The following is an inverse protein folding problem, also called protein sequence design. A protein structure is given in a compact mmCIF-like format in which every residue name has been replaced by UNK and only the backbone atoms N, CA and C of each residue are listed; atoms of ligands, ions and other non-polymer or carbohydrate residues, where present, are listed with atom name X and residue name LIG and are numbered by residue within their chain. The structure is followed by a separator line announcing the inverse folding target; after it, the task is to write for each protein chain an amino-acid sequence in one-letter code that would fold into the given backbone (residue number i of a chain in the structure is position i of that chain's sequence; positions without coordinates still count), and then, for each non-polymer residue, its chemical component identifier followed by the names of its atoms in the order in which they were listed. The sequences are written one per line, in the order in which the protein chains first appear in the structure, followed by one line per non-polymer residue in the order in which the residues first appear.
data_IF_129249443242
#
_entry.id   IF_129249443242
#
_cell.length_a   1.000
_cell.length_b   1.000
_cell.length_c   1.000
_cell.angle_alpha   90.00
_cell.angle_beta   90.00
_cell.angle_gamma   90.00
#
_symmetry.space_group_name_H-M   'P 1'
#
loop_
_entity.id
_entity.type
_entity.pdbx_description
1 polymer ?
#
# COMPACT_ATOMS: atom_id res chain seq x y z
N UNK A 1 -54.29 -5.50 44.06
CA UNK A 1 -53.13 -4.22 42.86
C UNK A 1 -52.96 -5.52 41.88
N UNK A 2 -54.03 -5.51 41.38
CA UNK A 2 -53.84 -6.84 40.48
C UNK A 2 -52.78 -6.03 38.98
N UNK A 3 -51.89 -6.28 39.18
CA UNK A 3 -51.29 -5.99 37.56
C UNK A 3 -52.17 -6.80 36.45
N UNK A 4 -52.32 -6.17 35.44
CA UNK A 4 -53.65 -6.56 34.55
C UNK A 4 -53.28 -7.86 33.69
N UNK A 5 -53.73 -8.77 33.66
CA UNK A 5 -52.54 -9.89 32.64
C UNK A 5 -52.01 -9.85 31.18
N UNK A 6 -53.40 -8.37 30.79
CA UNK A 6 -52.59 -7.62 29.26
C UNK A 6 -51.98 -7.20 29.76
N UNK A 7 -50.96 -6.05 31.08
CA UNK A 7 -49.94 -5.68 30.76
C UNK A 7 -48.81 -6.85 30.81
N UNK A 8 -49.22 -8.19 31.01
CA UNK A 8 -47.66 -8.86 31.12
C UNK A 8 -47.68 -9.90 29.68
N UNK A 9 -49.20 -9.56 29.19
CA UNK A 9 -48.66 -10.18 27.46
C UNK A 9 -48.12 -8.96 26.54
N UNK A 10 -48.68 -7.86 26.66
CA UNK A 10 -47.83 -6.75 26.44
C UNK A 10 -46.53 -6.78 26.23
N UNK A 11 -45.63 -6.96 27.67
CA UNK A 11 -44.32 -7.38 27.43
C UNK A 11 -44.26 -8.08 27.02
N UNK A 12 -44.31 -10.02 26.85
CA UNK A 12 -44.57 -11.02 26.08
C UNK A 12 -44.10 -10.41 24.84
N UNK A 13 -44.88 -9.74 24.30
CA UNK A 13 -45.28 -9.78 22.75
C UNK A 13 -43.76 -8.67 22.75
N UNK A 14 -43.05 -7.67 23.09
CA UNK A 14 -42.13 -6.19 22.58
C UNK A 14 -40.95 -7.06 23.25
N UNK A 15 -40.74 -8.81 24.00
CA UNK A 15 -39.67 -9.54 24.47
C UNK A 15 -39.84 -10.04 23.24
N UNK A 16 -40.28 -10.62 22.89
CA UNK A 16 -40.48 -12.14 21.58
C UNK A 16 -39.41 -10.33 20.84
N UNK A 17 -40.37 -9.62 20.02
CA UNK A 17 -39.69 -8.40 18.93
C UNK A 17 -38.19 -7.96 19.34
N UNK A 18 -37.86 -7.92 20.35
CA UNK A 18 -36.42 -7.60 20.75
C UNK A 18 -35.48 -8.49 20.87
N UNK A 19 -36.21 -10.10 21.00
CA UNK A 19 -35.29 -10.83 20.96
C UNK A 19 -35.06 -11.29 19.21
N UNK A 20 -36.41 -11.23 18.02
CA UNK A 20 -36.01 -11.62 17.07
C UNK A 20 -34.98 -10.43 16.48
N UNK A 21 -34.97 -9.05 17.13
CA UNK A 21 -34.25 -7.88 16.57
C UNK A 21 -32.68 -8.13 17.36
N UNK A 22 -32.79 -8.91 18.47
CA UNK A 22 -30.97 -9.02 18.63
C UNK A 22 -30.31 -10.20 17.81
N UNK A 23 -31.42 -11.21 17.37
CA UNK A 23 -31.18 -12.38 16.73
C UNK A 23 -30.24 -11.97 15.02
N UNK A 24 -31.65 -10.90 14.65
CA UNK A 24 -31.34 -10.39 13.40
C UNK A 24 -30.06 -9.22 13.04
N UNK A 25 -29.59 -8.45 14.40
CA UNK A 25 -28.41 -7.72 14.18
C UNK A 25 -27.03 -8.86 14.34
N UNK A 26 -26.90 -9.49 15.31
CA UNK A 26 -25.86 -11.07 15.74
C UNK A 26 -25.83 -11.27 14.05
N UNK A 27 -26.89 -12.02 13.23
CA UNK A 27 -26.27 -12.19 12.19
C UNK A 27 -25.51 -11.48 11.21
N UNK A 28 -26.06 -10.11 11.00
CA UNK A 28 -25.46 -8.91 10.63
C UNK A 28 -24.58 -8.55 10.94
N UNK A 29 -23.91 -8.39 11.89
CA UNK A 29 -22.70 -8.63 13.03
C UNK A 29 -21.73 -9.70 12.37
N UNK A 30 -22.01 -10.95 12.38
CA UNK A 30 -21.28 -12.01 12.09
C UNK A 30 -20.54 -11.61 10.57
N UNK A 31 -22.14 -11.41 9.84
CA UNK A 31 -21.58 -11.45 8.21
C UNK A 31 -20.54 -9.89 7.96
N UNK A 32 -20.75 -8.73 8.27
CA UNK A 32 -19.68 -7.67 8.24
C UNK A 32 -18.84 -8.15 9.03
N UNK A 33 -18.37 -8.89 10.06
CA UNK A 33 -17.12 -9.60 10.29
C UNK A 33 -16.23 -10.03 9.40
N UNK A 34 -17.05 -10.77 8.69
CA UNK A 34 -16.57 -11.54 7.55
C UNK A 34 -16.08 -10.95 6.83
N UNK A 35 -17.08 -10.16 5.95
CA UNK A 35 -16.26 -9.15 4.86
C UNK A 35 -15.41 -8.44 6.01
N UNK A 36 -15.42 -7.43 6.73
CA UNK A 36 -13.81 -7.03 7.04
C UNK A 36 -12.61 -7.76 7.12
N UNK A 37 -12.62 -8.81 7.44
CA UNK A 37 -11.61 -9.92 7.41
C UNK A 37 -11.01 -10.09 5.99
N UNK A 38 -12.44 -10.71 5.02
CA UNK A 38 -11.92 -10.85 3.56
C UNK A 38 -10.77 -9.45 3.06
N UNK A 39 -11.36 -8.68 3.34
CA UNK A 39 -11.24 -7.03 2.96
C UNK A 39 -9.98 -6.93 3.16
N UNK A 40 -10.00 -7.11 4.92
CA UNK A 40 -8.09 -6.78 5.08
C UNK A 40 -7.52 -8.02 4.60
N UNK A 41 -7.96 -8.90 4.31
CA UNK A 41 -6.75 -10.34 3.66
C UNK A 41 -6.91 -9.70 2.03
N UNK A 42 -7.50 -8.95 1.31
CA UNK A 42 -7.18 -8.58 -0.19
C UNK A 42 -6.01 -7.48 0.17
N UNK A 43 -6.84 -6.56 1.08
CA UNK A 43 -5.70 -5.55 1.06
C UNK A 43 -4.35 -5.49 1.42
N UNK A 44 -4.01 -6.89 1.92
CA UNK A 44 -2.55 -7.17 2.62
C UNK A 44 -2.09 -7.80 1.51
N UNK A 45 -2.89 -8.96 0.72
CA UNK A 45 -1.95 -9.20 -0.61
C UNK A 45 -1.65 -8.42 -1.75
N UNK A 46 -2.87 -7.17 -1.66
CA UNK A 46 -2.47 -5.94 -3.03
C UNK A 46 -1.41 -5.36 -2.25
N UNK A 47 -1.20 -5.15 -1.24
CA UNK A 47 0.10 -3.83 -0.76
C UNK A 47 1.18 -4.97 -1.22
N UNK A 48 0.94 -6.44 -0.45
CA UNK A 48 2.20 -7.57 -1.02
C UNK A 48 2.56 -7.17 -2.67
N UNK A 49 1.70 -7.22 -3.50
CA UNK A 49 1.94 -7.62 -5.22
C UNK A 49 2.43 -5.91 -4.87
N UNK A 50 2.04 -4.96 -4.82
CA UNK A 50 2.30 -3.86 -5.18
C UNK A 50 3.58 -3.36 -4.86
N UNK A 51 4.25 -4.05 -3.42
CA UNK A 51 5.58 -3.74 -3.09
C UNK A 51 6.72 -4.39 -4.14
N UNK A 52 6.40 -5.86 -4.50
CA UNK A 52 6.69 -6.84 -5.23
C UNK A 52 7.20 -6.52 -6.82
N UNK A 53 5.88 -5.83 -7.02
CA UNK A 53 5.73 -5.00 -8.70
C UNK A 53 6.50 -3.40 -8.53
N UNK A 54 6.78 -1.97 -7.23
CA UNK A 54 7.52 -1.56 -7.29
C UNK A 54 9.08 -1.99 -6.84
N UNK A 55 9.59 -3.33 -6.46
CA UNK A 55 10.96 -3.78 -6.15
C UNK A 55 11.46 -4.09 -7.49
N UNK A 56 10.40 -4.71 -8.26
CA UNK A 56 11.13 -4.74 -9.75
C UNK A 56 11.09 -3.88 -11.00
N UNK A 57 10.14 -3.26 -10.81
CA UNK A 57 10.33 -2.52 -11.16
C UNK A 57 11.59 -1.11 -10.97
N UNK A 58 11.77 -1.15 -9.78
CA UNK A 58 13.44 -0.50 -9.08
C UNK A 58 14.42 -1.16 -9.48
N UNK A 59 14.47 -2.43 -9.84
CA UNK A 59 15.79 -3.34 -9.81
C UNK A 59 17.11 -2.66 -10.86
N UNK A 60 16.47 -2.48 -11.81
CA UNK A 60 17.83 -2.13 -12.44
C UNK A 60 18.04 -0.23 -12.29
N UNK A 61 17.24 0.19 -11.65
CA UNK A 61 17.74 1.54 -10.83
C UNK A 61 19.31 1.47 -10.14
N UNK A 62 19.69 2.29 -10.46
CA UNK A 62 21.06 2.46 -9.78
C UNK A 62 20.86 3.91 -9.02
N UNK A 63 20.70 4.27 -7.69
CA UNK A 63 21.50 5.79 -7.06
C UNK A 63 22.80 6.09 -6.85
N UNK A 64 23.12 7.15 -7.81
CA UNK A 64 24.14 7.56 -7.65
C UNK A 64 24.47 8.68 -6.31
N UNK A 65 25.19 9.17 -5.65
CA UNK A 65 25.20 10.23 -4.43
C UNK A 65 26.72 10.73 -4.11
N UNK A 66 26.58 12.13 -4.59
CA UNK A 66 28.08 13.03 -4.48
C UNK A 66 28.89 13.38 -5.58
N UNK A 67 27.10 13.10 -6.66
CA UNK A 67 27.19 14.29 -8.20
C UNK A 67 27.53 15.15 -7.95
N UNK A 68 28.47 16.34 -8.45
CA UNK A 68 28.55 17.90 -7.90
C UNK A 68 26.78 18.49 -8.85
N UNK A 69 26.69 19.41 -8.06
CA UNK A 69 25.14 19.97 -8.49
C UNK A 69 25.89 21.23 -10.38
N UNK A 70 27.02 21.52 -10.84
CA UNK A 70 27.07 22.11 -11.46
C UNK A 70 27.41 21.03 -12.40
N UNK A 71 27.09 19.51 -12.55
CA UNK A 71 26.67 19.06 -13.64
C UNK A 71 25.58 18.97 -13.95
N UNK A 72 25.31 19.66 -15.61
CA UNK A 72 23.89 20.47 -15.83
C UNK A 72 23.33 19.12 -16.01
N UNK A 73 22.00 19.34 -16.33
CA UNK A 73 21.01 18.11 -16.48
C UNK A 73 21.11 17.51 -18.07
N UNK A 74 21.68 18.26 -18.97
CA UNK A 74 22.10 18.10 -20.20
C UNK A 74 23.16 16.79 -20.02
N UNK A 75 24.22 17.06 -19.00
CA UNK A 75 25.09 16.45 -19.46
C UNK A 75 25.76 15.51 -18.39
N UNK A 76 24.58 14.89 -18.01
CA UNK A 76 24.16 13.56 -16.79
C UNK A 76 24.69 12.56 -17.18
N UNK A 77 24.15 12.19 -18.55
CA UNK A 77 24.43 10.80 -19.14
C UNK A 77 26.05 10.62 -19.69
N UNK A 78 26.18 11.81 -19.87
CA UNK A 78 27.84 11.56 -20.50
C UNK A 78 28.82 11.85 -19.14
N UNK A 79 27.90 12.39 -18.50
CA UNK A 79 28.74 11.89 -16.70
C UNK A 79 29.06 10.82 -15.77
N UNK A 80 27.20 9.78 -15.99
CA UNK A 80 27.37 8.86 -15.59
C UNK A 80 27.84 8.04 -16.65
N UNK A 81 27.92 8.06 -17.96
CA UNK A 81 29.06 6.95 -18.79
C UNK A 81 30.55 7.51 -18.63
N UNK A 82 30.85 7.97 -18.29
CA UNK A 82 32.57 8.96 -17.95
C UNK A 82 32.70 8.03 -16.94
N UNK A 83 31.70 8.56 -16.01
CA UNK A 83 31.71 7.49 -14.32
C UNK A 83 31.92 5.65 -14.35
N UNK A 84 31.13 5.08 -14.75
CA UNK A 84 31.24 3.72 -15.33
C UNK A 84 32.59 3.14 -15.88
N UNK A 85 33.04 4.24 -17.21
CA UNK A 85 34.18 3.50 -17.39
C UNK A 85 35.39 4.12 -17.18
N UNK A 86 35.73 4.73 -16.00
CA UNK A 86 36.60 4.86 -15.14
C UNK A 86 36.68 3.75 -14.07
N UNK A 87 35.21 3.69 -13.38
CA UNK A 87 35.38 3.08 -12.43
C UNK A 87 35.48 1.35 -12.83
N UNK A 88 34.97 0.99 -13.56
CA UNK A 88 34.63 -0.27 -14.53
C UNK A 88 35.16 -0.34 -15.76
N UNK A 89 36.82 0.05 -15.69
CA UNK A 89 37.04 0.14 -17.56
C UNK A 89 36.88 -1.05 -18.63
N UNK A 90 36.51 -2.49 -17.89
CA UNK A 90 35.98 -3.48 -19.02
C UNK A 90 34.86 -3.78 -19.36
N UNK A 91 33.59 -2.56 -18.78
CA UNK A 91 32.53 -1.99 -19.52
C UNK A 91 32.60 -1.90 -20.71
N UNK A 92 32.07 -2.18 -21.61
CA UNK A 92 31.87 -1.69 -23.32
C UNK A 92 30.96 -1.14 -23.31
N UNK A 93 30.79 0.11 -24.06
CA UNK A 93 29.50 0.72 -24.04
C UNK A 93 28.08 -0.70 -24.91
N UNK A 94 28.49 -1.80 -25.41
CA UNK A 94 26.99 -2.82 -25.73
C UNK A 94 26.80 -3.42 -24.26
N UNK A 95 27.38 -3.66 -23.08
CA UNK A 95 27.67 -4.52 -21.96
C UNK A 95 26.96 -3.42 -20.78
N UNK A 96 26.90 -2.45 -21.45
CA UNK A 96 25.84 -1.38 -20.16
C UNK A 96 25.41 -0.14 -21.58
N UNK A 97 23.59 -0.18 -21.18
CA UNK A 97 22.71 0.45 -21.87
C UNK A 97 22.15 1.60 -20.62
N UNK A 98 22.05 2.91 -20.72
CA UNK A 98 21.67 3.52 -19.96
C UNK A 98 20.43 3.86 -20.39
N UNK A 99 18.98 3.62 -19.72
CA UNK A 99 17.63 3.90 -20.23
C UNK A 99 17.35 5.38 -20.02
N UNK A 100 17.55 5.36 -18.76
CA UNK A 100 16.96 7.08 -18.35
C UNK A 100 18.15 7.16 -17.24
N UNK A 101 18.44 8.89 -17.56
CA UNK A 101 19.29 9.38 -16.35
C UNK A 101 18.06 10.56 -15.49
N UNK A 102 18.51 11.20 -14.54
CA UNK A 102 17.73 12.54 -14.18
C UNK A 102 18.39 11.99 -12.50
N UNK A 103 18.36 13.66 -12.38
CA UNK A 103 18.38 13.62 -10.30
C UNK A 103 17.06 13.63 -9.65
N UNK A 104 17.60 12.89 -8.56
CA UNK A 104 16.86 12.45 -7.78
C UNK A 104 15.62 13.77 -7.38
N UNK A 105 14.48 13.64 -7.26
CA UNK A 105 14.32 15.27 -6.61
C UNK A 105 14.46 14.83 -5.38
N UNK A 106 14.56 16.29 -4.79
CA UNK A 106 14.68 16.63 -3.44
C UNK A 106 14.07 15.34 -2.25
N UNK A 107 14.55 15.05 -1.51
CA UNK A 107 13.89 13.73 -0.73
C UNK A 107 12.93 14.65 0.32
N UNK A 108 11.59 13.93 0.47
CA UNK A 108 11.00 14.85 1.12
C UNK A 108 10.80 14.61 2.69
N UNK A 109 12.22 14.46 3.39
CA UNK A 109 12.24 14.11 4.49
C UNK A 109 13.36 15.10 4.79
N UNK A 110 13.69 16.26 3.90
CA UNK A 110 14.98 17.50 4.15
C UNK A 110 14.04 18.69 4.70
N UNK A 111 13.87 18.52 6.17
CA UNK A 111 13.27 19.54 6.87
C UNK A 111 13.65 18.49 8.53
#
# INVERSE_FOLDING_TARGET
MVTDIKDVGDLGLMVDALEQSGDAYEEELDSYQGELLELQDKNAELRFQLEDLENRSRWSNIRIKGVPLQTDTGNLEEYVHGFFHHVVPELTPQDFILDHTHRAGRPANSL
#
